data_IF_615950540592
#
_entry.id   IF_615950540592
#
_cell.length_a   1.000
_cell.length_b   1.000
_cell.length_c   1.000
_cell.angle_alpha   90.00
_cell.angle_beta   90.00
_cell.angle_gamma   90.00
#
_symmetry.space_group_name_H-M   'P 1'
#
loop_
_entity.id
_entity.type
_entity.pdbx_description
1 polymer ?
#
# COMPACT_ATOMS: atom_id res chain seq x y z
N UNK A 1 -9.23 -59.70 -5.64
CA UNK A 1 -9.19 -58.96 -6.93
C UNK A 1 -8.32 -57.23 -6.59
N UNK A 2 -7.17 -57.41 -6.56
CA UNK A 2 -6.38 -56.27 -6.41
C UNK A 2 -6.79 -55.04 -7.45
N UNK A 3 -7.21 -54.04 -6.61
CA UNK A 3 -7.71 -52.86 -6.64
C UNK A 3 -6.18 -52.48 -7.57
N UNK A 4 -6.12 -51.92 -9.14
CA UNK A 4 -5.07 -51.42 -9.84
C UNK A 4 -4.31 -49.76 -9.40
N UNK A 5 -3.83 -49.72 -9.34
CA UNK A 5 -2.59 -49.04 -8.23
C UNK A 5 -2.95 -47.34 -9.50
N UNK A 6 -3.60 -47.64 -10.22
CA UNK A 6 -4.06 -46.13 -10.66
C UNK A 6 -5.09 -45.28 -10.07
N UNK A 7 -6.23 -46.69 -9.34
CA UNK A 7 -7.61 -45.65 -9.20
C UNK A 7 -6.96 -45.22 -7.58
N UNK A 8 -6.22 -45.68 -6.85
CA UNK A 8 -5.59 -45.25 -5.73
C UNK A 8 -5.45 -43.51 -5.94
N UNK A 9 -4.51 -43.42 -7.03
CA UNK A 9 -4.20 -42.03 -7.41
C UNK A 9 -4.97 -40.92 -8.23
N UNK A 10 -5.80 -41.85 -8.42
CA UNK A 10 -7.20 -40.84 -8.69
C UNK A 10 -8.26 -40.07 -8.02
N UNK A 11 -8.17 -41.25 -6.40
CA UNK A 11 -8.55 -40.86 -5.16
C UNK A 11 -7.98 -39.52 -4.26
N UNK A 12 -6.92 -40.01 -4.07
CA UNK A 12 -6.10 -38.76 -4.00
C UNK A 12 -6.20 -37.37 -4.51
N UNK A 13 -5.94 -37.60 -6.07
CA UNK A 13 -6.24 -36.40 -6.54
C UNK A 13 -7.28 -35.61 -6.33
N UNK A 14 -8.43 -36.39 -6.11
CA UNK A 14 -9.88 -36.21 -6.16
C UNK A 14 -10.23 -35.44 -4.58
N UNK A 15 -9.68 -35.97 -4.11
CA UNK A 15 -9.40 -35.91 -2.41
C UNK A 15 -9.14 -34.63 -1.81
N UNK A 16 -7.54 -34.21 -2.52
CA UNK A 16 -6.93 -33.28 -3.05
C UNK A 16 -7.59 -31.83 -3.43
N UNK A 17 -8.56 -32.08 -4.52
CA UNK A 17 -9.11 -30.67 -5.32
C UNK A 17 -10.37 -30.84 -4.43
N UNK A 18 -10.93 -31.79 -3.57
CA UNK A 18 -11.98 -30.56 -3.21
C UNK A 18 -11.82 -30.39 -1.39
N UNK A 19 -10.75 -30.99 -1.17
CA UNK A 19 -9.79 -29.91 0.00
C UNK A 19 -9.84 -28.49 -0.62
N UNK A 20 -9.04 -28.40 -1.36
CA UNK A 20 -8.81 -26.73 -1.96
C UNK A 20 -9.93 -26.58 -2.21
N UNK A 21 -10.83 -26.93 -2.66
CA UNK A 21 -12.38 -26.78 -3.29
C UNK A 21 -13.11 -25.85 -1.75
N UNK A 22 -13.34 -26.82 -0.59
CA UNK A 22 -13.88 -26.67 0.91
C UNK A 22 -13.01 -25.30 1.04
N UNK A 23 -11.55 -25.80 1.06
CA UNK A 23 -10.87 -24.02 1.25
C UNK A 23 -11.10 -23.23 0.86
N UNK A 24 -11.21 -23.19 -0.60
CA UNK A 24 -11.24 -21.99 -1.21
C UNK A 24 -12.78 -21.34 -0.83
N UNK A 25 -13.41 -22.01 -0.39
CA UNK A 25 -15.10 -21.68 -0.48
C UNK A 25 -15.19 -20.87 1.05
N UNK A 26 -14.58 -21.95 1.83
CA UNK A 26 -14.82 -21.10 3.56
C UNK A 26 -13.55 -20.06 3.45
N UNK A 27 -12.69 -19.58 2.71
CA UNK A 27 -12.32 -18.29 2.22
C UNK A 27 -12.41 -17.47 1.77
N UNK A 28 -13.44 -17.66 1.18
CA UNK A 28 -13.93 -16.75 -0.24
C UNK A 28 -14.74 -15.68 1.12
N UNK A 29 -15.22 -16.43 2.19
CA UNK A 29 -16.29 -15.17 3.12
C UNK A 29 -15.44 -13.73 4.08
N UNK A 30 -14.58 -13.42 3.86
CA UNK A 30 -14.11 -12.57 4.23
C UNK A 30 -14.52 -11.71 4.96
N UNK A 31 -14.79 -11.21 5.88
CA UNK A 31 -15.44 -9.87 6.31
C UNK A 31 -14.91 -8.45 5.65
N UNK A 32 -15.85 -8.09 5.17
CA UNK A 32 -14.44 -6.27 4.66
C UNK A 32 -14.03 -5.52 5.71
N UNK A 33 -13.19 -5.61 5.97
CA UNK A 33 -12.75 -4.86 7.30
C UNK A 33 -12.76 -3.16 7.09
N UNK A 34 -13.41 -2.08 8.00
CA UNK A 34 -13.69 -0.66 7.79
C UNK A 34 -12.52 -0.23 8.81
N UNK A 35 -11.87 1.04 8.17
CA UNK A 35 -11.45 2.09 8.99
C UNK A 35 -11.55 2.10 9.89
N UNK A 36 -11.17 2.57 11.51
CA UNK A 36 -11.86 3.10 12.82
C UNK A 36 -12.04 4.26 12.17
N UNK A 37 -11.74 5.25 11.18
CA UNK A 37 -11.88 6.44 11.19
C UNK A 37 -11.64 6.81 9.40
N UNK A 38 -12.84 7.46 8.68
CA UNK A 38 -12.67 7.46 7.02
C UNK A 38 -11.19 7.78 6.90
N UNK A 39 -10.77 8.00 5.61
CA UNK A 39 -9.13 8.80 5.80
C UNK A 39 -9.28 9.85 5.43
N UNK A 40 -10.48 10.82 5.42
CA UNK A 40 -10.94 12.52 5.46
C UNK A 40 -10.22 12.95 6.39
N UNK A 41 -10.37 12.12 7.47
CA UNK A 41 -10.51 12.60 9.00
C UNK A 41 -8.77 13.15 9.54
N UNK A 42 -7.58 12.01 8.40
CA UNK A 42 -6.67 12.28 8.58
C UNK A 42 -6.16 13.91 8.57
N UNK A 43 -5.52 14.64 9.74
CA UNK A 43 -5.27 15.52 10.30
C UNK A 43 -4.80 16.81 8.98
N UNK A 44 -5.14 17.65 8.73
CA UNK A 44 -5.00 18.47 7.50
C UNK A 44 -3.59 19.01 8.49
N UNK A 45 -3.37 19.57 9.72
CA UNK A 45 -1.99 19.83 10.39
C UNK A 45 -1.28 19.05 10.51
N UNK A 46 0.22 18.61 10.39
CA UNK A 46 1.01 17.43 10.36
C UNK A 46 2.26 18.13 11.03
N UNK A 47 2.07 18.32 12.33
CA UNK A 47 3.98 19.32 12.52
C UNK A 47 3.58 20.65 11.74
N UNK A 48 5.05 21.00 10.99
CA UNK A 48 4.90 22.18 10.39
C UNK A 48 4.13 22.64 9.00
N UNK A 49 3.47 21.08 8.77
CA UNK A 49 3.02 21.30 7.75
C UNK A 49 1.57 21.54 7.50
N UNK A 50 1.09 21.98 6.41
CA UNK A 50 -0.60 22.22 6.33
C UNK A 50 -1.11 21.54 4.70
N UNK A 51 -1.88 20.57 5.36
CA UNK A 51 -2.97 20.09 4.24
C UNK A 51 -4.00 20.81 2.91
N UNK A 52 -3.94 20.36 2.17
CA UNK A 52 -4.75 20.96 1.01
C UNK A 52 -5.33 19.46 0.48
N UNK A 53 -6.98 19.00 0.75
CA UNK A 53 -7.44 18.25 -0.31
C UNK A 53 -6.68 18.35 -2.38
N UNK A 54 -6.94 17.67 -2.91
CA UNK A 54 -6.92 17.05 -3.85
C UNK A 54 -7.85 15.98 -4.29
N UNK A 55 -8.63 16.05 -4.69
CA UNK A 55 -9.36 15.11 -4.92
C UNK A 55 -9.09 14.41 -6.65
N UNK A 56 -9.70 12.69 -6.63
CA UNK A 56 -8.82 12.29 -7.53
C UNK A 56 -10.29 12.62 -9.12
N UNK A 57 -10.07 12.48 -9.91
CA UNK A 57 -11.01 12.39 -10.80
C UNK A 57 -12.08 10.68 -10.34
N UNK A 58 -13.17 10.46 -10.29
CA UNK A 58 -13.76 9.17 -10.17
C UNK A 58 -13.74 7.90 -11.04
N UNK A 59 -13.41 8.28 -12.18
CA UNK A 59 -12.76 7.29 -13.56
C UNK A 59 -11.33 6.26 -12.33
N UNK A 60 -10.62 7.68 -11.70
CA UNK A 60 -9.14 6.95 -11.42
C UNK A 60 -9.66 6.40 -9.90
N UNK A 61 -11.09 6.38 -9.37
CA UNK A 61 -10.99 5.73 -8.13
C UNK A 61 -11.80 4.92 -8.33
N UNK A 62 -12.57 4.53 -9.25
CA UNK A 62 -13.05 3.45 -9.70
C UNK A 62 -11.86 2.29 -10.26
N UNK A 63 -11.28 2.80 -11.03
CA UNK A 63 -10.13 2.13 -11.64
C UNK A 63 -9.08 1.61 -10.48
N UNK A 64 -8.89 2.48 -9.30
CA UNK A 64 -8.10 2.34 -8.19
C UNK A 64 -8.54 0.96 -7.79
N UNK A 65 -10.09 0.93 -7.14
CA UNK A 65 -10.78 -0.06 -6.51
C UNK A 65 -10.77 0.14 -5.14
N UNK A 66 -10.07 1.21 -4.80
CA UNK A 66 -10.13 1.95 -3.23
C UNK A 66 -11.66 2.00 -2.50
N UNK A 67 -11.54 1.08 -1.42
CA UNK A 67 -12.59 1.39 -0.39
C UNK A 67 -13.12 2.78 0.29
N UNK A 68 -11.63 3.69 0.35
CA UNK A 68 -11.65 4.86 1.01
C UNK A 68 -10.18 5.24 0.07
N UNK A 69 -9.96 6.39 0.45
CA UNK A 69 -8.63 7.13 -0.18
C UNK A 69 -9.06 8.96 0.10
N UNK A 70 -7.38 9.33 0.40
CA UNK A 70 -7.38 10.64 0.70
C UNK A 70 -6.28 11.05 -0.44
N UNK A 71 -6.09 12.09 -0.74
CA UNK A 71 -4.87 12.56 -1.74
C UNK A 71 -4.93 14.16 -1.18
N UNK A 72 -3.37 14.54 -0.84
CA UNK A 72 -3.64 15.99 -0.23
C UNK A 72 -1.98 16.20 -0.94
N UNK A 73 -1.73 17.45 -0.85
CA UNK A 73 -0.78 18.19 -0.88
C UNK A 73 -0.16 19.01 0.30
N UNK A 74 0.73 18.82 0.78
CA UNK A 74 1.05 19.30 2.26
C UNK A 74 1.88 20.73 1.57
N UNK A 75 2.28 21.88 2.41
CA UNK A 75 3.02 22.67 2.43
C UNK A 75 3.09 23.01 3.55
N UNK A 76 4.49 23.69 3.49
CA UNK A 76 5.42 24.75 4.85
C UNK A 76 6.32 25.65 3.85
N UNK A 77 6.02 26.97 4.98
CA UNK A 77 6.79 28.33 4.54
C UNK A 77 8.45 27.80 3.80
N UNK A 78 8.56 28.48 2.83
CA UNK A 78 10.00 28.04 2.18
C UNK A 78 10.13 26.76 1.78
N UNK A 79 9.79 25.94 1.45
CA UNK A 79 9.73 24.30 1.67
C UNK A 79 9.05 23.62 0.48
N UNK A 80 9.31 22.80 -0.53
CA UNK A 80 9.07 21.98 -1.07
C UNK A 80 8.08 21.74 -0.75
N UNK A 81 6.67 21.48 -1.27
CA UNK A 81 5.44 20.76 -0.93
C UNK A 81 5.78 19.48 -1.26
N UNK A 82 5.25 18.02 -0.50
CA UNK A 82 4.94 17.00 -0.36
C UNK A 82 3.38 16.23 -0.58
N UNK A 83 3.26 15.90 -1.50
CA UNK A 83 1.93 15.04 -2.00
C UNK A 83 2.08 13.53 -1.12
N UNK A 84 0.93 13.69 -0.70
CA UNK A 84 0.12 12.39 0.00
C UNK A 84 -0.70 11.66 -0.75
N UNK A 85 -0.76 10.55 -0.51
CA UNK A 85 -1.85 9.81 -1.00
C UNK A 85 -1.95 8.66 -0.18
N UNK A 86 -3.09 8.13 -0.06
CA UNK A 86 -3.24 6.81 0.95
C UNK A 86 -4.59 6.74 0.60
N UNK A 87 -4.90 4.95 0.01
CA UNK A 87 -5.79 4.23 -0.70
C UNK A 87 -5.84 3.21 0.83
N UNK A 88 -6.53 2.84 0.89
CA UNK A 88 -7.33 1.61 1.34
C UNK A 88 -8.39 1.02 0.70
N UNK A 89 -8.24 -0.36 0.98
CA UNK A 89 -8.82 -1.66 0.56
C UNK A 89 -9.30 -2.44 1.90
N UNK A 90 -10.29 -2.38 2.28
CA UNK A 90 -11.08 -3.19 3.24
C UNK A 90 -11.25 -4.41 2.98
N UNK A 91 -11.32 -5.17 1.85
CA UNK A 91 -11.23 -6.62 1.20
C UNK A 91 -9.99 -5.80 0.04
N UNK A 92 -9.21 -7.54 -0.19
CA UNK A 92 -8.07 -7.57 -1.64
C UNK A 92 -8.54 -8.85 -2.53
N UNK A 93 -10.25 -8.96 -2.04
CA UNK A 93 -10.68 -10.41 -2.85
C UNK A 93 -10.42 -10.29 -4.22
N UNK A 94 -11.58 -10.71 -4.86
CA UNK A 94 -11.51 -11.43 -6.23
C UNK A 94 -11.58 -9.74 -7.26
N UNK A 95 -10.77 -8.91 -7.74
CA UNK A 95 -11.05 -8.04 -8.63
C UNK A 95 -9.89 -6.62 -7.61
N UNK A 96 -10.03 -6.86 -6.41
CA UNK A 96 -9.77 -5.13 -5.85
C UNK A 96 -8.36 -6.12 -4.84
N UNK A 97 -7.80 -5.79 -5.95
CA UNK A 97 -5.87 -5.89 -5.67
C UNK A 97 -5.38 -4.21 -5.32
N UNK A 98 -4.65 -4.17 -4.15
CA UNK A 98 -3.66 -3.23 -3.99
C UNK A 98 -2.42 -3.13 -5.33
N UNK A 99 -3.10 -2.20 -6.01
CA UNK A 99 -2.11 -1.90 -7.65
C UNK A 99 -0.54 -1.23 -7.31
N UNK A 100 0.58 -1.85 -7.50
CA UNK A 100 1.68 -0.92 -7.39
C UNK A 100 1.98 0.03 -7.99
N UNK A 101 2.68 1.12 -7.26
CA UNK A 101 2.67 2.59 -8.04
C UNK A 101 4.09 1.98 -9.39
N UNK A 102 4.50 0.86 -9.29
CA UNK A 102 5.46 0.87 -10.38
C UNK A 102 4.65 0.72 -11.73
N UNK A 103 2.86 0.19 -12.07
CA UNK A 103 2.35 -0.27 -12.83
C UNK A 103 1.44 1.19 -13.45
N UNK A 104 1.24 2.07 -12.11
CA UNK A 104 0.82 3.02 -12.28
C UNK A 104 1.45 4.47 -13.12
N UNK A 105 2.48 4.46 -12.32
CA UNK A 105 3.96 6.03 -12.37
C UNK A 105 3.71 5.77 -14.50
N UNK A 106 4.30 4.43 -15.24
CA UNK A 106 4.34 4.86 -16.52
C UNK A 106 3.23 5.38 -17.33
N UNK A 107 2.17 5.07 -17.12
CA UNK A 107 0.39 5.26 -17.46
C UNK A 107 0.51 6.38 -16.97
N UNK A 108 0.91 7.49 -16.42
CA UNK A 108 0.82 8.83 -16.45
C UNK A 108 1.94 9.20 -16.71
N UNK A 109 3.14 9.08 -17.55
CA UNK A 109 4.20 9.86 -18.00
C UNK A 109 5.33 9.90 -17.49
N UNK A 110 5.42 8.55 -16.34
CA UNK A 110 6.34 9.24 -15.10
C UNK A 110 7.06 8.20 -15.54
N UNK A 111 8.47 8.09 -15.96
CA UNK A 111 9.77 6.94 -16.00
C UNK A 111 10.49 7.13 -14.92
N UNK A 112 10.42 5.75 -14.11
CA UNK A 112 11.47 5.20 -12.96
C UNK A 112 12.58 4.96 -13.43
N UNK A 113 13.89 6.18 -12.97
CA UNK A 113 14.95 6.01 -13.61
C UNK A 113 15.91 5.36 -12.31
N UNK A 114 15.60 5.35 -10.97
CA UNK A 114 16.27 4.67 -9.96
C UNK A 114 15.36 3.87 -8.99
N UNK A 115 15.54 3.22 -8.41
CA UNK A 115 14.77 2.13 -7.10
C UNK A 115 15.79 1.39 -6.39
N UNK A 116 15.01 1.98 -5.06
CA UNK A 116 15.82 1.29 -3.79
C UNK A 116 14.67 0.99 -2.95
N UNK A 117 15.61 0.81 -1.63
CA UNK A 117 15.17 1.16 0.00
C UNK A 117 14.93 2.09 0.77
N UNK A 118 14.59 2.64 0.96
CA UNK A 118 14.89 3.76 2.48
C UNK A 118 14.06 3.22 3.94
N UNK A 119 15.43 3.37 4.62
CA UNK A 119 15.17 3.17 6.08
C UNK A 119 14.47 4.30 6.99
N UNK A 120 13.62 4.32 7.63
CA UNK A 120 12.92 5.59 8.45
C UNK A 120 12.56 5.12 9.75
N UNK A 121 13.33 5.55 10.92
CA UNK A 121 13.61 5.75 12.25
C UNK A 121 11.57 6.16 12.38
N UNK A 122 10.60 5.82 12.61
CA UNK A 122 9.81 6.19 12.85
C UNK A 122 9.45 6.65 14.47
N UNK A 123 8.82 7.48 14.84
CA UNK A 123 8.19 7.23 16.46
C UNK A 123 7.51 6.40 17.03
N UNK A 124 8.05 6.12 18.16
CA UNK A 124 7.94 5.02 18.59
C UNK A 124 9.35 4.03 18.79
N UNK A 125 10.38 4.66 18.33
CA UNK A 125 11.64 3.99 18.15
C UNK A 125 12.01 2.41 17.28
N UNK A 126 10.99 2.35 16.34
CA UNK A 126 11.43 1.42 15.10
C UNK A 126 11.74 1.54 14.15
N UNK A 127 12.16 1.01 13.05
CA UNK A 127 12.31 1.40 11.50
C UNK A 127 11.68 0.33 10.67
N UNK A 128 11.17 1.34 9.87
CA UNK A 128 9.97 1.19 9.16
C UNK A 128 11.04 0.90 7.67
N UNK A 129 10.53 -0.21 6.52
CA UNK A 129 11.38 0.03 5.39
C UNK A 129 10.22 0.14 4.27
N UNK A 130 10.36 1.00 3.53
CA UNK A 130 9.68 1.50 1.93
C UNK A 130 10.13 1.61 1.07
N UNK A 131 9.87 1.50 0.11
CA UNK A 131 10.30 1.79 -1.41
C UNK A 131 10.92 3.10 -1.40
N UNK A 132 11.54 3.33 -2.05
CA UNK A 132 12.03 4.57 -2.63
C UNK A 132 12.66 4.69 -4.16
N UNK A 133 11.71 5.76 -5.08
CA UNK A 133 11.78 5.72 -6.66
C UNK A 133 12.50 6.94 -6.99
N UNK A 134 13.52 7.03 -7.83
CA UNK A 134 13.54 8.89 -8.42
C UNK A 134 12.43 8.21 -9.71
N UNK A 135 11.35 9.23 -10.51
CA UNK A 135 10.39 9.16 -11.17
C UNK A 135 10.86 10.16 -12.09
N UNK A 136 10.99 10.64 -13.23
CA UNK A 136 11.37 11.77 -14.15
C UNK A 136 9.76 11.51 -15.45
N UNK A 137 9.81 12.79 -16.00
CA UNK A 137 8.94 13.07 -16.64
C UNK A 137 9.92 14.27 -17.56
N UNK A 138 10.20 14.48 -18.68
CA UNK A 138 10.90 15.38 -19.19
C UNK A 138 11.98 15.68 -18.40
N UNK A 139 12.44 17.20 -18.01
CA UNK A 139 13.28 17.81 -17.30
C UNK A 139 12.75 17.68 -15.88
N UNK A 140 12.00 16.96 -15.20
CA UNK A 140 11.37 17.18 -13.93
C UNK A 140 11.46 15.57 -13.38
N UNK A 141 11.99 16.10 -12.14
CA UNK A 141 12.03 14.89 -11.37
C UNK A 141 11.47 14.32 -9.98
N UNK A 142 11.12 13.93 -9.58
CA UNK A 142 10.44 12.95 -8.39
C UNK A 142 11.01 12.54 -7.18
N UNK A 143 11.32 12.36 -6.00
CA UNK A 143 11.11 11.35 -5.07
C UNK A 143 10.21 10.87 -4.51
N UNK A 144 9.98 9.79 -4.64
CA UNK A 144 8.62 8.70 -4.42
C UNK A 144 9.31 8.10 -3.19
N UNK A 145 8.71 8.01 -2.00
CA UNK A 145 8.64 6.57 -0.66
C UNK A 145 6.88 6.20 -1.09
N UNK A 146 6.68 4.56 -1.24
CA UNK A 146 5.23 4.44 -0.99
C UNK A 146 5.89 2.88 -0.11
N UNK A 147 4.93 2.44 0.76
CA UNK A 147 4.84 0.93 1.08
C UNK A 147 3.68 0.86 1.67
N UNK A 148 2.79 -0.35 1.98
CA UNK A 148 1.52 -1.08 2.22
C UNK A 148 1.95 -1.45 3.71
N UNK A 149 0.70 -0.75 4.42
CA UNK A 149 0.45 -1.27 5.87
C UNK A 149 -0.56 -1.30 6.13
N UNK A 150 -0.86 -2.24 6.90
CA UNK A 150 -2.23 -3.25 7.22
C UNK A 150 -1.89 -4.13 8.14
N UNK A 151 -2.76 -4.39 9.15
CA UNK A 151 -2.84 -5.74 10.49
C UNK A 151 -1.14 -5.39 11.25
N UNK A 152 -1.59 -4.43 11.49
CA UNK A 152 0.35 -3.62 12.28
C UNK A 152 1.31 -4.47 11.46
N UNK A 153 1.80 -3.89 10.20
CA UNK A 153 2.69 -4.68 9.71
C UNK A 153 2.84 -3.17 8.78
N UNK A 154 3.97 -2.49 8.47
CA UNK A 154 4.84 -1.93 6.76
C UNK A 154 5.45 -2.77 6.41
N UNK A 155 4.98 -2.85 4.82
CA UNK A 155 6.03 -3.61 3.97
C UNK A 155 6.57 -3.25 2.64
N UNK A 156 7.15 -2.74 2.27
CA UNK A 156 8.15 -2.72 1.35
C UNK A 156 7.41 -3.88 -0.19
N UNK A 157 8.50 -4.78 0.22
CA UNK A 157 8.06 -5.72 -0.82
C UNK A 157 6.96 -6.48 -0.96
N UNK A 158 6.50 -6.01 -2.43
CA UNK A 158 5.14 -6.84 -3.12
C UNK A 158 5.17 -8.36 -2.98
N UNK A 159 6.46 -8.49 -2.78
CA UNK A 159 6.11 -10.52 -3.08
C UNK A 159 5.94 -10.96 -1.48
N UNK A 160 6.35 -9.91 -0.57
CA UNK A 160 6.10 -10.08 1.07
C UNK A 160 5.03 -9.66 1.71
N UNK A 161 4.47 -9.11 0.54
CA UNK A 161 3.20 -8.13 0.98
C UNK A 161 2.30 -9.24 0.39
N UNK A 162 2.03 -9.83 -0.41
CA UNK A 162 1.21 -10.90 -1.12
C UNK A 162 1.60 -12.17 -0.57
N UNK A 163 2.58 -12.45 0.29
CA UNK A 163 2.58 -13.54 0.92
C UNK A 163 1.80 -13.80 2.74
N UNK A 164 2.26 -12.33 2.82
CA UNK A 164 1.53 -11.88 4.27
C UNK A 164 -0.16 -11.44 3.83
N UNK A 165 -0.87 -11.62 2.90
CA UNK A 165 -1.76 -11.30 2.57
C UNK A 165 -3.09 -12.82 2.63
N UNK A 166 -1.84 -13.49 1.77
CA UNK A 166 -2.40 -15.27 1.97
C UNK A 166 -2.60 -15.67 3.57
N UNK A 167 -0.97 -15.27 3.86
CA UNK A 167 -0.95 -16.33 5.40
C UNK A 167 -1.81 -15.47 6.47
N UNK A 168 -2.62 -13.90 6.17
CA UNK A 168 -3.68 -13.09 7.28
C UNK A 168 -5.20 -13.90 6.95
N UNK A 169 -5.17 -13.87 5.34
CA UNK A 169 -5.95 -14.59 4.91
C UNK A 169 -6.82 -16.06 5.60
N UNK A 170 -5.85 -16.79 5.60
CA UNK A 170 -6.12 -18.17 6.06
C UNK A 170 -6.19 -17.45 7.56
N UNK A 171 -5.13 -17.29 8.15
CA UNK A 171 -5.03 -17.50 9.72
C UNK A 171 -6.37 -16.12 10.46
N UNK A 172 -6.44 -15.51 9.71
CA UNK A 172 -7.61 -13.92 10.36
C UNK A 172 -8.70 -13.88 9.70
N UNK A 173 -8.82 -14.55 8.25
CA UNK A 173 -10.04 -14.36 7.59
C UNK A 173 -9.68 -12.49 7.22
N UNK A 174 -8.38 -12.36 7.07
CA UNK A 174 -8.25 -10.72 6.84
C UNK A 174 -7.45 -10.29 5.49
N UNK A 175 -7.51 -9.47 4.60
CA UNK A 175 -7.16 -9.18 3.40
C UNK A 175 -6.71 -7.60 3.25
N UNK A 176 -7.41 -6.66 3.96
CA UNK A 176 -7.47 -5.58 3.96
C UNK A 176 -6.16 -5.23 4.36
N UNK A 177 -5.41 -3.77 4.05
CA UNK A 177 -4.70 -3.03 3.93
C UNK A 177 -4.67 -1.81 3.10
N UNK A 178 -3.63 -0.78 3.26
CA UNK A 178 -3.64 0.20 2.70
C UNK A 178 -2.16 0.54 1.85
N UNK A 179 -2.52 1.22 0.46
CA UNK A 179 -1.11 1.66 -0.09
C UNK A 179 -0.88 3.30 0.83
N UNK A 180 0.31 3.81 0.75
CA UNK A 180 0.27 4.97 1.56
C UNK A 180 2.11 5.74 0.38
N UNK A 181 1.69 6.48 -0.49
CA UNK A 181 2.73 7.05 -1.08
C UNK A 181 3.20 8.57 -0.67
N UNK A 182 4.34 8.92 -0.48
CA UNK A 182 4.51 10.10 -0.51
C UNK A 182 5.57 10.76 -1.71
N UNK A 183 5.31 11.67 -2.32
CA UNK A 183 6.19 12.38 -3.07
C UNK A 183 6.65 13.94 -3.35
N UNK A 184 7.79 13.75 -3.98
CA UNK A 184 8.20 15.54 -3.89
C UNK A 184 9.05 15.94 -5.13
N UNK A 185 9.15 16.67 -5.37
CA UNK A 185 9.62 17.68 -6.29
C UNK A 185 11.31 17.53 -6.22
N UNK A 186 11.96 17.57 -6.94
CA UNK A 186 13.73 17.19 -6.30
C UNK A 186 14.47 18.35 -7.02
N UNK A 187 13.76 19.64 -7.26
CA UNK A 187 14.26 20.85 -7.70
C UNK A 187 15.30 21.46 -6.90
N UNK A 188 15.31 21.10 -5.48
CA UNK A 188 16.48 21.85 -4.74
C UNK A 188 17.78 20.35 -4.32
N UNK A 189 17.56 19.16 -5.49
CA UNK A 189 18.58 18.25 -4.61
C UNK A 189 17.85 17.19 -4.32
N UNK A 190 18.42 15.61 -5.16
CA UNK A 190 18.26 14.45 -4.04
C UNK A 190 18.49 14.83 -2.71
N UNK A 191 19.27 14.99 -2.08
CA UNK A 191 19.43 14.78 -0.52
C UNK A 191 18.49 15.83 0.50
N UNK A 192 18.12 17.19 -0.12
CA UNK A 192 16.75 17.59 0.50
C UNK A 192 15.67 17.37 0.18
N UNK A 193 15.30 16.67 -0.81
CA UNK A 193 14.53 15.59 -1.32
C UNK A 193 13.87 14.45 -0.18
N UNK A 194 15.14 13.67 -0.04
CA UNK A 194 15.57 13.05 0.49
C UNK A 194 14.92 13.20 2.52
N UNK A 195 15.49 14.30 2.83
CA UNK A 195 15.25 14.67 4.07
C UNK A 195 13.86 14.87 4.40
N UNK A 196 13.42 15.89 3.54
CA UNK A 196 11.59 16.02 3.29
C UNK A 196 11.00 15.14 3.57
N UNK A 197 11.07 14.25 2.73
CA UNK A 197 9.97 12.94 2.66
C UNK A 197 10.47 11.85 3.86
N UNK A 198 11.38 12.11 4.36
CA UNK A 198 11.83 11.23 5.60
C UNK A 198 11.36 11.96 6.78
N UNK A 199 11.20 13.22 7.07
CA UNK A 199 10.84 13.91 8.15
C UNK A 199 9.20 14.15 8.12
N UNK A 200 8.66 14.60 6.62
CA UNK A 200 7.12 14.56 6.40
C UNK A 200 6.71 12.62 7.35
N UNK A 201 7.38 11.95 6.81
CA UNK A 201 6.98 10.31 7.21
C UNK A 201 7.36 10.01 8.26
N UNK A 202 7.91 10.50 9.22
CA UNK A 202 7.95 10.58 10.11
C UNK A 202 6.85 11.22 11.04
N UNK A 203 6.36 12.35 10.65
CA UNK A 203 5.27 13.30 11.38
C UNK A 203 3.63 12.41 11.09
N UNK A 204 3.69 11.99 9.49
CA UNK A 204 2.65 11.58 9.31
C UNK A 204 2.16 9.95 9.93
N UNK A 205 3.26 9.41 10.32
CA UNK A 205 3.20 7.78 10.69
C UNK A 205 2.55 7.26 11.90
N UNK A 206 2.39 8.75 12.82
CA UNK A 206 1.33 7.95 13.68
C UNK A 206 -0.21 7.98 13.92
N UNK A 207 -0.12 9.09 12.65
CA UNK A 207 -1.52 9.19 12.75
C UNK A 207 -2.41 8.07 11.63
N UNK A 208 -1.54 7.45 10.65
CA UNK A 208 -1.41 6.53 10.00
C UNK A 208 -2.01 5.24 10.46
N UNK A 209 -1.27 5.00 11.56
CA UNK A 209 -0.69 3.80 12.66
C UNK A 209 -1.91 4.15 13.38
N UNK A 210 -2.94 5.02 14.09
CA UNK A 210 -4.08 5.00 14.50
C UNK A 210 -5.24 4.67 13.79
N UNK A 211 -5.21 5.27 12.33
CA UNK A 211 -6.38 5.31 11.09
C UNK A 211 -6.55 3.70 10.67
N UNK A 212 -5.33 3.04 10.72
CA UNK A 212 -5.53 2.01 9.88
C UNK A 212 -5.55 0.64 10.93
N UNK A 213 -6.47 0.02 10.81
CA UNK A 213 -6.79 -1.46 11.42
C UNK A 213 -5.47 -2.36 11.59
N UNK A 214 -4.93 -2.89 12.42
CA UNK A 214 -4.12 -3.53 12.90
C UNK A 214 -4.57 -5.40 13.46
#
# INVERSE_FOLDING_TARGET
MLKSPGSVRWWVAAGILLCAFVLLQTMSHGEAIVLRQPLHDLPYALGPWTGEEQPLQDRVVQVAGVSDYTNRIYSQPAETPVQLYVGYYASQRTGDTIHSPKNCLPGSGWDPIQSGYATILVPGGHNIVVNQYVIQRDQNKQLVFYWYQGRGRVIASEYKGKFWMVADAIRRNRTDGALVRVVTPMNDGEDRARIRLVGFTQTLFPSLDELIPN
#
